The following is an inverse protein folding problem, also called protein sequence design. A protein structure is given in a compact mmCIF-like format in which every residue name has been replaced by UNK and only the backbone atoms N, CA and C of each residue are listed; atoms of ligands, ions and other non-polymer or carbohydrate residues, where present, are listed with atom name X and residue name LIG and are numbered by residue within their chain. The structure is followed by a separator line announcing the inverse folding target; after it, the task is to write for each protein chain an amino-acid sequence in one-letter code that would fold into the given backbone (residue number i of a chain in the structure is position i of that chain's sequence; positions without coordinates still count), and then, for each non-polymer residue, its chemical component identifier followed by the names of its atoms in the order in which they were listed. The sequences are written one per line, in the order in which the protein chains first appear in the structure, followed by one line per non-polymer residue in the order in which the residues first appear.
data_IF_218371812416
#
_entry.id   IF_218371812416
#
_cell.length_a   1.000
_cell.length_b   1.000
_cell.length_c   1.000
_cell.angle_alpha   90.00
_cell.angle_beta   90.00
_cell.angle_gamma   90.00
#
_symmetry.space_group_name_H-M   'P 1'
#
loop_
_entity.id
_entity.type
_entity.pdbx_description
1 polymer ?
#
# COMPACT_ATOMS: atom_id res chain seq x y z
N UNK A 1 -7.22 14.78 -14.45
CA UNK A 1 -6.16 14.49 -13.20
C UNK A 1 -4.68 14.79 -14.16
N UNK A 2 -4.09 15.06 -13.14
CA UNK A 2 -2.66 15.84 -13.72
C UNK A 2 -1.31 14.80 -13.36
N UNK A 3 -0.74 14.24 -14.20
CA UNK A 3 0.50 13.33 -14.15
C UNK A 3 1.64 13.89 -14.16
N UNK A 4 2.30 13.45 -13.63
CA UNK A 4 4.09 13.99 -13.44
C UNK A 4 5.11 12.42 -13.13
N UNK A 5 5.83 12.29 -14.20
CA UNK A 5 6.81 11.03 -13.66
C UNK A 5 8.55 12.39 -13.62
N UNK A 6 9.11 11.47 -12.88
CA UNK A 6 10.80 11.97 -12.39
C UNK A 6 11.30 11.04 -11.99
N UNK A 7 12.49 10.96 -12.23
CA UNK A 7 13.79 10.06 -12.11
C UNK A 7 14.37 10.65 -10.13
N UNK A 8 14.03 10.09 -10.07
CA UNK A 8 14.43 10.46 -8.28
C UNK A 8 15.71 10.01 -7.69
N UNK A 9 16.36 8.55 -8.42
CA UNK A 9 17.71 7.81 -7.97
C UNK A 9 18.14 6.94 -9.23
N UNK A 10 19.17 6.50 -8.90
CA UNK A 10 19.64 5.45 -9.78
C UNK A 10 19.96 4.16 -9.20
N UNK A 11 19.73 2.71 -9.28
CA UNK A 11 20.71 1.68 -8.74
C UNK A 11 21.03 0.63 -9.61
N UNK A 12 21.91 0.04 -9.19
CA UNK A 12 22.74 -1.27 -10.32
C UNK A 12 22.66 -0.62 -11.39
N UNK A 13 22.59 0.83 -12.26
CA UNK A 13 22.07 1.25 -13.65
C UNK A 13 20.86 0.72 -14.17
N UNK A 14 19.94 0.83 -13.18
CA UNK A 14 18.76 0.79 -13.12
C UNK A 14 17.96 2.48 -12.87
N UNK A 15 17.19 3.34 -13.73
CA UNK A 15 16.28 4.14 -13.40
C UNK A 15 15.60 4.41 -12.40
N UNK A 16 15.53 4.88 -11.27
CA UNK A 16 14.10 4.79 -10.25
C UNK A 16 13.27 6.01 -10.69
N UNK A 17 12.24 6.05 -10.94
CA UNK A 17 11.16 7.21 -11.46
C UNK A 17 9.82 7.20 -10.03
N UNK A 18 10.04 8.72 -9.87
CA UNK A 18 8.25 8.67 -9.43
C UNK A 18 7.50 8.91 -10.38
N UNK A 19 6.04 8.22 -10.14
CA UNK A 19 5.02 8.07 -10.94
C UNK A 19 3.84 8.64 -10.09
N UNK A 20 3.47 10.03 -10.63
CA UNK A 20 2.12 10.53 -9.71
C UNK A 20 0.98 11.16 -10.39
N UNK A 21 -0.17 10.40 -9.79
CA UNK A 21 -1.32 11.20 -10.10
C UNK A 21 -1.96 12.08 -9.30
N UNK A 22 -2.45 13.52 -9.69
CA UNK A 22 -3.45 14.29 -8.49
C UNK A 22 -4.89 14.69 -9.26
N UNK A 23 -5.91 14.61 -8.96
CA UNK A 23 -7.02 14.64 -8.98
C UNK A 23 -7.08 16.25 -9.20
N UNK A 24 -8.91 16.75 -9.26
CA UNK A 24 -8.95 18.22 -9.20
C UNK A 24 -9.24 18.22 -7.82
N UNK A 25 -9.47 18.00 -6.61
CA UNK A 25 -9.63 18.28 -5.43
C UNK A 25 -7.95 17.93 -4.72
N UNK A 26 -7.31 17.92 -5.55
CA UNK A 26 -5.87 17.95 -4.83
C UNK A 26 -5.04 16.64 -3.97
N UNK A 27 -6.22 15.45 -3.92
CA UNK A 27 -5.44 14.47 -3.75
C UNK A 27 -4.59 13.81 -4.37
N UNK A 28 -3.67 13.16 -4.07
CA UNK A 28 -2.07 13.02 -5.14
C UNK A 28 -1.82 11.43 -4.81
N UNK A 29 -1.79 10.36 -5.02
CA UNK A 29 -0.49 9.11 -5.27
C UNK A 29 0.78 9.25 -6.28
N UNK A 30 1.38 8.82 -5.18
CA UNK A 30 2.89 8.58 -5.91
C UNK A 30 3.67 7.14 -5.47
N UNK A 31 4.07 6.73 -6.48
CA UNK A 31 4.74 5.14 -6.45
C UNK A 31 6.24 4.75 -7.42
N UNK A 32 6.56 4.97 -6.61
CA UNK A 32 8.02 4.42 -7.40
C UNK A 32 8.02 2.88 -8.34
N UNK A 33 9.00 2.97 -9.36
CA UNK A 33 9.47 1.17 -10.18
C UNK A 33 10.20 0.50 -9.62
N UNK A 34 9.96 0.48 -8.33
CA UNK A 34 10.69 -0.22 -7.04
C UNK A 34 9.65 -0.74 -6.52
N UNK A 35 10.18 -2.55 -5.83
CA UNK A 35 9.11 -3.42 -5.54
C UNK A 35 8.65 -2.47 -4.38
N UNK A 36 7.28 -2.86 -3.74
CA UNK A 36 6.59 -2.24 -2.50
C UNK A 36 6.34 -1.09 -2.22
N UNK A 37 6.45 0.25 -3.05
CA UNK A 37 6.98 1.36 -2.82
C UNK A 37 5.63 2.06 -3.36
N UNK A 38 4.28 1.85 -2.65
CA UNK A 38 3.73 3.35 -2.59
C UNK A 38 4.06 4.53 -1.35
N UNK A 39 4.38 5.09 -1.49
CA UNK A 39 4.99 6.28 -0.69
C UNK A 39 4.31 7.27 -0.49
N UNK A 40 3.46 7.78 -1.07
CA UNK A 40 2.17 9.18 -1.38
C UNK A 40 0.88 8.76 -1.06
N UNK A 41 0.18 9.18 0.32
CA UNK A 41 -1.26 9.48 -0.56
C UNK A 41 -1.53 10.85 0.33
N UNK A 42 -1.70 11.95 -0.49
CA UNK A 42 -1.40 12.78 0.02
C UNK A 42 -3.06 13.82 -0.24
N UNK A 43 -3.39 14.86 0.10
CA UNK A 43 -4.17 15.87 0.47
C UNK A 43 -4.11 17.28 0.83
N UNK A 44 -5.07 18.19 0.35
CA UNK A 44 -4.33 19.51 0.46
C UNK A 44 -5.50 19.97 1.90
N UNK A 45 -4.98 20.15 3.12
CA UNK A 45 -5.63 20.10 4.08
C UNK A 45 -6.35 21.60 4.45
N UNK A 46 -7.21 21.58 5.24
CA UNK A 46 -7.93 23.47 5.18
C UNK A 46 -7.02 24.67 5.46
N UNK A 47 -5.77 24.15 5.84
CA UNK A 47 -4.56 25.35 5.43
C UNK A 47 -3.84 25.61 3.92
N UNK A 48 -4.36 24.99 3.34
CA UNK A 48 -3.94 24.94 2.04
C UNK A 48 -2.55 23.95 1.91
N UNK A 49 -2.21 23.31 2.64
CA UNK A 49 -0.54 22.71 2.76
C UNK A 49 -0.95 21.21 2.46
N UNK A 50 -0.01 20.30 2.10
CA UNK A 50 -0.37 19.36 1.29
C UNK A 50 0.33 18.74 2.46
N UNK A 51 -0.74 17.69 2.82
CA UNK A 51 -0.45 16.15 3.99
C UNK A 51 -0.27 15.17 3.13
N UNK A 52 0.87 14.13 3.41
CA UNK A 52 1.39 12.81 3.19
C UNK A 52 0.76 12.16 4.36
N UNK A 53 0.04 11.18 4.00
CA UNK A 53 -0.38 10.09 4.71
C UNK A 53 -0.08 8.69 5.31
N UNK A 54 1.41 8.44 3.88
CA UNK A 54 2.16 7.64 4.14
C UNK A 54 3.32 7.65 4.28
N UNK A 55 3.96 6.82 5.26
CA UNK A 55 5.81 7.31 5.30
C UNK A 55 6.09 6.43 4.38
N UNK A 56 7.32 7.02 3.36
CA UNK A 56 8.18 6.57 2.55
C UNK A 56 9.74 5.63 3.83
N UNK A 57 9.33 4.39 3.46
CA UNK A 57 9.93 3.55 4.14
C UNK A 57 11.17 3.15 3.38
N UNK A 58 11.52 4.11 1.84
CA UNK A 58 12.27 3.67 1.32
C UNK A 58 13.61 4.69 1.40
N UNK A 59 14.62 3.59 2.33
CA UNK A 59 16.17 4.12 2.69
C UNK A 59 17.15 3.75 1.62
N UNK A 60 17.50 4.97 0.82
CA UNK A 60 18.74 4.59 0.38
C UNK A 60 19.80 3.80 0.71
N UNK A 61 19.89 3.84 1.67
CA UNK A 61 21.06 2.87 2.12
C UNK A 61 21.09 1.55 2.48
N UNK A 62 19.79 1.07 2.63
CA UNK A 62 19.58 -0.42 3.12
C UNK A 62 18.70 -1.38 1.53
N UNK A 63 18.91 -0.44 0.26
CA UNK A 63 18.78 -1.30 -0.53
C UNK A 63 19.38 -2.74 -0.93
N UNK A 64 20.57 -2.66 -0.72
CA UNK A 64 20.85 -4.35 -0.64
C UNK A 64 20.59 -5.15 0.22
N UNK A 65 19.24 -4.74 1.26
CA UNK A 65 18.68 -6.36 1.77
C UNK A 65 17.44 -6.46 1.21
N UNK A 66 17.19 -5.84 0.38
CA UNK A 66 16.03 -6.36 -0.91
C UNK A 66 16.43 -6.58 -1.59
N UNK A 67 17.86 -7.20 -2.52
CA UNK A 67 18.32 -7.55 -3.98
C UNK A 67 17.66 -8.63 -4.35
N UNK A 68 17.60 -9.48 -3.69
CA UNK A 68 16.62 -10.63 -3.80
C UNK A 68 15.31 -11.21 -4.34
N UNK A 69 14.66 -9.78 -3.61
CA UNK A 69 13.09 -9.53 -3.95
C UNK A 69 12.77 -8.60 -5.32
N UNK A 70 14.00 -8.21 -6.11
CA UNK A 70 13.76 -7.14 -7.16
C UNK A 70 13.01 -7.75 -8.24
N UNK A 71 12.15 -6.89 -8.47
CA UNK A 71 11.39 -6.91 -9.93
C UNK A 71 11.70 -5.61 -10.45
N UNK A 72 12.20 -5.12 -11.86
CA UNK A 72 12.59 -4.07 -12.91
C UNK A 72 10.72 -4.38 -13.14
N UNK A 73 10.00 -3.00 -12.60
CA UNK A 73 8.23 -3.57 -12.83
C UNK A 73 8.44 -2.15 -14.03
N UNK A 74 8.19 -2.25 -15.45
CA UNK A 74 7.89 -1.07 -16.59
C UNK A 74 6.13 -0.36 -15.86
N UNK A 75 6.41 1.09 -15.50
CA UNK A 75 5.18 1.25 -15.31
C UNK A 75 4.76 1.87 -16.78
N UNK A 76 3.11 1.74 -16.83
CA UNK A 76 2.39 2.11 -18.06
C UNK A 76 1.39 3.64 -17.34
N UNK A 77 1.14 4.29 -17.55
CA UNK A 77 0.40 5.34 -17.39
C UNK A 77 -1.06 5.67 -18.44
N UNK A 78 -2.29 5.60 -17.44
CA UNK A 78 -3.13 6.41 -18.25
C UNK A 78 -3.37 7.51 -17.56
N UNK A 79 -4.66 7.55 -18.02
CA UNK A 79 -5.57 9.03 -17.29
C UNK A 79 -5.78 9.01 -15.88
N UNK A 80 -6.35 8.09 -15.33
CA UNK A 80 -6.50 8.12 -13.45
C UNK A 80 -5.67 7.01 -13.11
N UNK A 81 -4.92 6.01 -13.72
CA UNK A 81 -3.84 5.27 -13.37
C UNK A 81 -2.69 4.95 -13.94
N UNK A 82 -1.56 4.81 -12.61
CA UNK A 82 -0.69 4.28 -12.54
C UNK A 82 -0.46 2.47 -12.87
N UNK A 83 -0.06 1.70 -13.86
CA UNK A 83 -0.32 0.26 -13.83
C UNK A 83 1.58 0.10 -13.66
N UNK A 84 2.39 -0.92 -12.73
CA UNK A 84 3.46 -1.92 -12.38
C UNK A 84 3.23 -2.52 -13.28
N UNK A 85 4.38 -3.05 -14.31
CA UNK A 85 4.27 -4.32 -15.05
C UNK A 85 5.25 -5.17 -14.75
N UNK A 86 5.59 -6.37 -14.62
CA UNK A 86 6.65 -7.01 -14.84
C UNK A 86 7.50 -6.80 -16.42
N UNK A 87 8.68 -6.57 -16.74
CA UNK A 87 9.34 -6.15 -17.96
C UNK A 87 9.74 -7.82 -17.90
N UNK A 88 8.75 -8.36 -19.04
CA UNK A 88 9.48 -10.03 -19.32
C UNK A 88 10.55 -9.99 -20.11
N UNK A 89 11.11 -8.72 -20.86
CA UNK A 89 12.34 -8.80 -21.56
C UNK A 89 14.22 -8.41 -20.92
N UNK A 90 13.33 -7.63 -19.52
CA UNK A 90 14.72 -7.42 -18.59
C UNK A 90 15.34 -8.79 -18.11
N UNK A 91 14.44 -10.13 -17.98
CA UNK A 91 14.87 -11.31 -17.43
C UNK A 91 15.93 -12.35 -17.77
N UNK A 92 17.17 -11.82 -17.06
CA UNK A 92 18.36 -12.33 -16.79
C UNK A 92 17.96 -14.35 -16.38
N UNK A 93 18.22 -15.01 -17.74
CA UNK A 93 18.42 -16.84 -17.94
C UNK A 93 18.51 -17.46 -16.56
N UNK A 94 18.79 -16.98 -15.39
CA UNK A 94 19.21 -17.84 -14.11
C UNK A 94 18.57 -17.16 -13.01
N UNK A 95 17.07 -16.47 -12.94
CA UNK A 95 16.70 -16.42 -11.26
C UNK A 95 15.68 -17.92 -11.56
N UNK A 96 15.74 -18.60 -10.60
CA UNK A 96 14.81 -19.85 -10.16
C UNK A 96 13.79 -18.78 -8.88
N UNK A 97 13.85 -17.97 -9.52
CA UNK A 97 12.47 -17.02 -8.42
C UNK A 97 11.69 -16.51 -8.93
N UNK A 98 10.91 -17.84 -8.77
CA UNK A 98 9.30 -17.80 -9.02
C UNK A 98 8.56 -16.50 -8.87
N UNK A 99 8.30 -15.93 -9.90
CA UNK A 99 7.09 -14.81 -9.93
C UNK A 99 6.26 -14.62 -8.64
N UNK A 100 6.18 -12.86 -7.90
CA UNK A 100 5.26 -12.75 -6.74
C UNK A 100 4.36 -12.20 -7.35
N UNK A 101 4.18 -11.44 -8.14
CA UNK A 101 2.71 -10.49 -8.67
C UNK A 101 3.15 -10.09 -10.21
N UNK A 102 1.99 -10.49 -11.09
CA UNK A 102 2.31 -10.12 -12.46
C UNK A 102 1.81 -8.65 -13.02
N UNK A 103 1.31 -7.83 -12.18
CA UNK A 103 0.82 -7.02 -12.52
C UNK A 103 -0.06 -5.79 -11.05
N UNK A 104 0.76 -4.93 -10.75
CA UNK A 104 -0.24 -3.74 -9.83
C UNK A 104 -0.87 -2.67 -10.31
N UNK A 105 -1.83 -2.42 -10.04
CA UNK A 105 -2.82 -0.97 -10.91
C UNK A 105 -3.32 0.06 -9.76
N UNK A 106 -2.44 1.15 -9.85
CA UNK A 106 -3.30 2.34 -8.68
C UNK A 106 -4.07 2.85 -9.66
N UNK A 107 -5.76 3.54 -8.76
CA UNK A 107 -6.22 4.33 -10.11
C UNK A 107 -7.12 4.96 -9.17
N UNK A 108 -6.19 6.60 -9.34
CA UNK A 108 -7.15 7.66 -8.47
C UNK A 108 -8.10 8.26 -8.81
N UNK A 109 -9.53 8.82 -7.82
CA UNK A 109 -10.69 8.89 -8.23
C UNK A 109 -10.75 10.31 -7.82
N UNK A 110 -11.74 10.96 -8.69
CA UNK A 110 -11.83 12.58 -7.85
C UNK A 110 -12.74 12.65 -6.33
N UNK A 111 -13.19 11.15 -5.98
CA UNK A 111 -13.92 11.22 -4.74
C UNK A 111 -13.11 11.46 -3.83
N UNK A 112 -11.58 11.12 -4.24
CA UNK A 112 -10.27 11.45 -2.99
C UNK A 112 -10.12 10.15 -2.66
N UNK A 113 -10.86 8.83 -3.20
CA UNK A 113 -10.39 7.28 -3.22
C UNK A 113 -9.28 6.94 -4.39
N UNK A 114 -8.68 5.72 -3.93
CA UNK A 114 -7.42 5.52 -4.41
C UNK A 114 -8.13 3.45 -4.76
N UNK A 115 -7.83 3.28 -5.54
CA UNK A 115 -8.05 1.49 -5.64
C UNK A 115 -6.93 1.23 -6.16
N UNK A 116 -6.28 0.01 -5.56
CA UNK A 116 -4.83 -0.89 -6.38
C UNK A 116 -5.28 -2.26 -5.98
N UNK A 117 -5.31 -2.28 -7.28
CA UNK A 117 -5.77 -3.84 -7.79
C UNK A 117 -4.06 -4.78 -8.19
N UNK A 118 -4.64 -6.26 -8.02
CA UNK A 118 -2.87 -6.92 -7.68
C UNK A 118 -3.60 -7.88 -8.74
N UNK A 119 -3.04 -8.33 -9.58
CA UNK A 119 -3.07 -9.09 -10.94
C UNK A 119 -1.87 -9.97 -10.39
N UNK A 120 -2.68 -11.58 -10.64
CA UNK A 120 -1.76 -12.49 -11.06
C UNK A 120 -1.97 -13.44 -12.19
N UNK A 121 -1.09 -14.33 -12.31
CA UNK A 121 -1.38 -15.26 -13.59
C UNK A 121 -1.25 -16.43 -13.04
N UNK A 122 -0.92 -17.63 -14.17
CA UNK A 122 -1.03 -18.80 -13.96
C UNK A 122 0.70 -19.29 -13.73
N UNK A 123 1.44 -18.40 -13.29
CA UNK A 123 3.22 -18.32 -13.25
C UNK A 123 3.08 -18.34 -12.07
N UNK A 124 2.15 -17.52 -11.41
CA UNK A 124 2.18 -16.93 -9.66
C UNK A 124 2.65 -17.89 -8.74
N UNK A 125 3.74 -17.75 -8.23
CA UNK A 125 3.74 -18.89 -7.22
C UNK A 125 3.29 -18.18 -6.14
N UNK A 126 1.97 -18.54 -5.83
CA UNK A 126 1.59 -18.01 -4.34
C UNK A 126 1.74 -18.21 -2.71
N UNK A 127 2.68 -19.32 -2.58
CA UNK A 127 3.14 -19.76 -1.51
C UNK A 127 4.35 -18.79 -0.98
N UNK A 128 4.83 -17.79 -2.27
CA UNK A 128 5.88 -16.36 -2.02
C UNK A 128 5.03 -15.19 -1.77
N UNK A 129 3.57 -15.38 -2.13
CA UNK A 129 2.80 -14.03 -2.14
C UNK A 129 1.61 -13.88 -1.10
N UNK A 130 2.43 -14.06 0.44
CA UNK A 130 1.81 -14.59 1.54
C UNK A 130 1.19 -12.56 1.91
N UNK A 131 1.77 -11.79 1.20
CA UNK A 131 1.15 -10.25 2.00
C UNK A 131 1.64 -9.52 0.22
N UNK A 132 0.31 -9.13 -0.07
CA UNK A 132 0.06 -7.87 -1.38
C UNK A 132 0.41 -6.83 -1.05
N UNK A 133 0.41 -5.85 0.05
CA UNK A 133 0.75 -4.57 0.33
C UNK A 133 0.96 -4.67 1.61
N UNK A 134 2.18 -4.03 1.83
CA UNK A 134 2.56 -3.48 3.95
C UNK A 134 2.79 -1.99 3.39
N UNK A 135 2.26 -1.12 4.35
CA UNK A 135 2.10 0.24 4.59
C UNK A 135 2.02 0.92 5.74
N UNK A 136 2.98 2.05 5.45
CA UNK A 136 2.67 2.68 7.37
C UNK A 136 2.04 4.32 6.90
N UNK A 137 1.02 3.82 7.36
CA UNK A 137 0.19 5.57 7.89
C UNK A 137 0.57 6.31 8.81
N UNK A 138 0.54 7.57 8.73
CA UNK A 138 0.60 8.28 9.71
C UNK A 138 -0.68 8.76 10.31
N UNK A 139 -0.73 7.85 11.08
CA UNK A 139 -1.71 8.02 12.22
C UNK A 139 -2.26 8.82 13.16
N UNK A 140 -2.63 10.01 13.19
CA UNK A 140 -3.36 10.99 13.95
C UNK A 140 -3.38 10.84 14.85
N UNK A 141 -2.69 11.40 16.11
CA UNK A 141 -3.12 10.82 18.05
C UNK A 141 -4.71 9.87 17.92
N UNK A 142 -4.18 8.40 18.06
CA UNK A 142 -4.98 7.87 19.51
C UNK A 142 -6.80 7.32 19.06
N UNK A 143 -6.88 7.10 18.09
CA UNK A 143 -8.40 6.68 17.73
C UNK A 143 -8.15 5.95 15.92
N UNK A 144 -7.99 4.27 16.27
CA UNK A 144 -8.13 3.54 15.31
C UNK A 144 -8.87 3.12 15.24
N UNK A 145 -10.45 2.81 14.38
CA UNK A 145 -11.83 2.39 14.85
C UNK A 145 -11.73 1.02 13.89
N UNK A 146 -11.78 -0.13 13.89
CA UNK A 146 -11.68 -1.70 13.26
C UNK A 146 -13.24 -1.77 13.61
N UNK A 147 -14.04 -1.94 12.12
CA UNK A 147 -15.08 -2.57 12.52
C UNK A 147 -15.73 -4.25 12.64
N UNK A 148 -14.56 -5.07 12.09
CA UNK A 148 -14.35 -6.14 12.10
C UNK A 148 -15.30 -7.34 13.36
N UNK A 149 -14.49 -6.60 14.69
CA UNK A 149 -14.97 -6.68 15.81
C UNK A 149 -14.91 -5.72 16.90
N UNK A 150 -15.65 -5.23 18.33
CA UNK A 150 -15.95 -4.56 18.77
C UNK A 150 -14.40 -3.16 19.11
N UNK A 151 -15.24 -2.08 18.32
CA UNK A 151 -13.98 -0.73 19.04
C UNK A 151 -12.50 -0.92 19.29
N UNK A 152 -11.77 -1.18 18.75
CA UNK A 152 -10.57 -1.20 19.32
C UNK A 152 -9.77 -0.47 19.47
N UNK A 153 -9.44 0.37 20.91
CA UNK A 153 -8.90 1.47 21.11
C UNK A 153 -7.18 0.78 20.83
N UNK A 154 -6.51 1.46 20.10
CA UNK A 154 -5.01 1.21 20.13
C UNK A 154 -4.51 2.54 21.10
N UNK A 155 -4.95 1.82 22.24
CA UNK A 155 -3.92 2.84 23.50
C UNK A 155 -2.09 2.60 23.84
N UNK A 156 -1.76 3.40 22.34
CA UNK A 156 -0.16 3.48 22.62
C UNK A 156 0.53 2.42 22.34
N UNK A 157 0.12 1.05 23.11
CA UNK A 157 1.30 0.18 22.92
C UNK A 157 1.37 -0.91 21.71
N UNK A 158 2.46 -1.04 21.74
CA UNK A 158 2.84 -2.28 20.75
C UNK A 158 1.70 -3.46 20.57
N UNK A 159 0.25 -3.57 19.68
CA UNK A 159 -0.19 -4.26 19.63
C UNK A 159 -0.23 -4.53 17.62
N UNK A 160 0.11 -5.87 17.79
CA UNK A 160 -0.33 -6.67 16.60
C UNK A 160 -1.67 -7.92 16.50
N UNK A 161 -2.39 -7.25 15.60
CA UNK A 161 -3.57 -7.82 15.48
C UNK A 161 -3.83 -8.08 14.29
N UNK A 162 -4.55 -9.97 14.15
CA UNK A 162 -4.83 -10.22 12.86
C UNK A 162 -6.34 -10.33 12.89
N UNK A 163 -7.11 -9.70 12.07
CA UNK A 163 -8.49 -9.93 11.76
C UNK A 163 -8.77 -10.83 10.83
N UNK A 164 -9.48 -11.82 10.91
CA UNK A 164 -9.68 -12.40 9.76
C UNK A 164 -11.78 -11.77 9.20
N UNK A 165 -11.12 -11.49 7.91
CA UNK A 165 -12.27 -11.04 7.12
C UNK A 165 -13.48 -11.67 6.73
N UNK A 166 -14.89 -11.55 7.81
CA UNK A 166 -16.15 -12.43 6.99
C UNK A 166 -16.47 -12.14 6.00
N UNK A 167 -17.10 -12.65 4.63
CA UNK A 167 -17.24 -12.63 3.73
C UNK A 167 -18.06 -11.42 2.98
N UNK A 168 -19.05 -11.14 4.30
CA UNK A 168 -19.93 -9.92 3.82
C UNK A 168 -19.49 -8.84 4.37
N UNK A 169 -18.14 -8.47 5.28
CA UNK A 169 -17.71 -7.56 5.42
C UNK A 169 -16.50 -6.98 4.44
N UNK A 170 -16.31 -7.82 3.65
CA UNK A 170 -15.49 -7.84 1.93
C UNK A 170 -16.23 -7.36 1.24
N UNK A 171 -15.93 -6.00 0.80
CA UNK A 171 -16.53 -4.64 -0.49
C UNK A 171 -17.75 -4.25 0.26
N UNK A 172 -18.74 -4.65 0.94
CA UNK A 172 -20.07 -3.34 1.40
C UNK A 172 -19.88 -2.54 2.25
N UNK A 173 -18.67 -2.86 3.23
CA UNK A 173 -18.42 -2.13 4.29
C UNK A 173 -17.29 -1.82 4.69
N UNK A 174 -16.17 -0.42 5.03
CA UNK A 174 -15.06 -0.14 5.65
C UNK A 174 -14.56 -1.23 6.78
N UNK A 175 -13.75 -2.02 6.23
CA UNK A 175 -13.59 -3.10 6.74
C UNK A 175 -12.30 -2.22 7.72
N UNK A 176 -11.68 -0.92 7.85
CA UNK A 176 -10.68 -0.30 8.73
C UNK A 176 -11.33 0.83 8.59
N UNK A 177 -11.86 1.79 9.43
CA UNK A 177 -11.73 2.99 9.65
C UNK A 177 -11.01 3.96 10.85
N UNK A 178 -10.37 4.60 10.09
CA UNK A 178 -8.88 5.76 10.79
C UNK A 178 -9.95 6.84 10.57
N UNK A 179 -10.03 7.56 12.03
CA UNK A 179 -10.22 9.00 12.82
C UNK A 179 -9.68 9.68 13.46
N UNK A 180 -9.46 10.39 13.00
CA UNK A 180 -8.46 11.20 13.52
C UNK A 180 -9.45 13.08 14.35
N UNK A 181 -9.65 13.00 15.44
CA UNK A 181 -11.18 13.77 15.88
C UNK A 181 -10.34 15.05 15.67
N UNK A 182 -8.80 15.60 15.50
CA UNK A 182 -8.29 17.07 15.30
C UNK A 182 -8.17 17.09 13.72
N UNK A 183 -8.83 16.20 12.80
CA UNK A 183 -8.34 16.13 11.00
C UNK A 183 -10.27 16.31 10.63
N UNK A 184 -10.13 16.85 9.98
CA UNK A 184 -11.57 17.22 8.98
C UNK A 184 -11.75 16.17 8.29
N UNK A 185 -11.02 14.79 8.29
CA UNK A 185 -11.04 13.27 7.67
C UNK A 185 -11.61 12.72 8.33
N UNK A 186 -11.63 11.42 7.60
CA UNK A 186 -11.57 10.05 7.86
C UNK A 186 -11.41 9.04 6.70
N UNK A 187 -10.77 8.04 7.26
CA UNK A 187 -9.81 7.12 6.14
C UNK A 187 -10.70 6.27 6.27
N UNK A 188 -11.48 5.73 5.43
CA UNK A 188 -12.32 3.97 5.09
C UNK A 188 -11.29 3.20 4.09
N UNK A 189 -11.34 1.68 4.34
CA UNK A 189 -10.82 0.89 3.77
C UNK A 189 -11.73 -0.26 3.60
N UNK A 190 -11.40 -0.54 2.10
CA UNK A 190 -12.28 -1.41 1.36
C UNK A 190 -11.22 -2.63 1.03
N UNK A 191 -11.69 -3.97 1.09
CA UNK A 191 -11.10 -4.79 0.06
C UNK A 191 -11.38 -6.08 0.23
N UNK A 192 -11.66 -7.24 -0.30
CA UNK A 192 -11.73 -8.63 -0.76
C UNK A 192 -11.11 -9.51 -0.37
N UNK A 193 -10.06 -9.00 0.34
CA UNK A 193 -9.10 -9.96 0.81
C UNK A 193 -9.03 -10.81 2.11
N UNK A 194 -8.94 -11.89 2.20
CA UNK A 194 -9.15 -12.75 3.71
C UNK A 194 -8.79 -12.11 4.93
N UNK A 195 -7.74 -11.04 5.42
CA UNK A 195 -7.13 -10.82 6.32
C UNK A 195 -6.43 -9.50 5.98
N UNK A 196 -6.60 -8.83 7.29
CA UNK A 196 -5.86 -7.10 7.72
C UNK A 196 -5.24 -8.00 8.79
N UNK A 197 -3.80 -8.12 8.93
CA UNK A 197 -2.81 -7.71 10.11
C UNK A 197 -2.50 -5.72 10.09
N UNK A 198 -2.80 -5.60 11.48
CA UNK A 198 -2.70 -4.85 11.96
C UNK A 198 -1.52 -3.99 13.27
N UNK A 199 -0.41 -3.40 13.37
CA UNK A 199 0.30 -2.85 14.22
C UNK A 199 0.44 -1.71 14.39
N UNK A 200 1.24 -1.53 15.75
CA UNK A 200 1.38 -0.24 15.62
C UNK A 200 2.92 -0.28 15.65
N UNK A 201 3.80 0.09 15.11
CA UNK A 201 5.45 0.47 14.30
C UNK A 201 6.00 1.90 14.91
N UNK A 202 7.03 1.31 16.00
CA UNK A 202 8.06 2.63 16.68
C UNK A 202 8.92 2.60 15.63
N UNK A 203 8.74 3.50 15.22
CA UNK A 203 9.45 4.39 14.02
C UNK A 203 10.90 5.32 14.28
N UNK A 204 11.55 5.13 15.53
CA UNK A 204 12.79 5.55 16.43
C UNK A 204 13.83 3.92 16.16
N UNK A 205 13.08 2.57 16.31
CA UNK A 205 13.40 1.53 16.45
C UNK A 205 13.70 1.17 15.51
N UNK A 206 12.89 1.10 14.39
CA UNK A 206 12.92 0.68 12.92
C UNK A 206 14.40 1.11 11.95
N UNK A 207 15.50 -0.04 11.83
CA UNK A 207 16.15 0.54 10.82
C UNK A 207 15.86 0.16 9.80
N UNK A 208 14.67 0.08 8.98
CA UNK A 208 14.20 0.11 7.63
C UNK A 208 13.72 1.73 7.58
N UNK A 209 13.36 2.04 8.35
CA UNK A 209 11.79 3.17 8.07
C UNK A 209 12.57 4.52 8.17
N UNK A 210 12.88 5.36 6.51
CA UNK A 210 13.43 6.43 6.71
C UNK A 210 12.44 7.39 7.08
N UNK A 211 12.50 8.72 8.18
CA UNK A 211 11.44 9.60 8.35
C UNK A 211 11.70 10.96 8.30
N UNK A 212 10.77 11.70 7.96
CA UNK A 212 11.24 13.62 8.12
C UNK A 212 10.49 13.68 9.94
N UNK A 213 11.73 13.86 10.56
CA UNK A 213 11.98 14.54 12.11
C UNK A 213 10.78 15.35 12.39
N UNK A 214 10.08 15.99 11.60
CA UNK A 214 9.62 17.11 11.77
C UNK A 214 8.23 16.99 12.12
N UNK A 215 7.65 15.45 11.97
CA UNK A 215 6.38 15.01 12.04
C UNK A 215 5.89 13.80 13.10
N UNK A 216 6.76 14.43 14.56
CA UNK A 216 6.74 14.05 15.57
C UNK A 216 5.76 13.72 16.45
N UNK A 217 5.17 12.12 15.68
CA UNK A 217 4.85 11.26 16.85
C UNK A 217 5.40 9.81 16.45
N UNK A 218 6.21 9.22 17.32
CA UNK A 218 7.17 7.82 17.00
C UNK A 218 6.69 6.36 16.72
N UNK A 219 5.29 6.68 16.25
CA UNK A 219 4.81 5.54 15.84
C UNK A 219 3.57 5.61 14.73
N UNK A 220 3.84 4.61 14.21
CA UNK A 220 2.89 4.65 12.64
C UNK A 220 1.95 3.47 12.95
N UNK A 221 1.00 3.42 12.12
CA UNK A 221 0.32 2.41 11.72
C UNK A 221 0.50 1.39 11.07
N UNK A 222 1.34 0.30 10.76
CA UNK A 222 1.42 -0.82 9.58
C UNK A 222 0.17 -1.60 9.60
N UNK A 223 -0.37 -1.44 8.38
CA UNK A 223 -1.29 -2.20 7.58
C UNK A 223 -0.79 -3.03 6.79
N UNK A 224 -1.06 -4.38 6.73
CA UNK A 224 -0.55 -5.65 6.10
C UNK A 224 -1.88 -6.32 5.43
N UNK A 225 -2.33 -6.90 3.88
CA UNK A 225 -3.60 -7.49 3.65
C UNK A 225 -2.56 -8.54 3.19
N UNK A 226 -4.21 -9.50 3.46
CA UNK A 226 -3.20 -11.04 2.80
C UNK A 226 -4.67 -11.50 2.72
N UNK A 227 -4.25 -13.22 1.61
CA UNK A 227 -4.88 -13.75 1.50
C UNK A 227 -5.04 -15.44 2.27
N UNK A 228 -6.22 -16.13 2.84
CA UNK A 228 -6.11 -17.51 3.02
C UNK A 228 -6.09 -17.69 1.91
N UNK A 229 -4.71 -18.68 1.41
CA UNK A 229 -4.94 -19.61 0.42
C UNK A 229 -5.52 -20.56 0.57
N UNK A 230 -6.90 -21.17 0.54
CA UNK A 230 -7.99 -22.45 0.47
C UNK A 230 -7.22 -23.22 -1.08
N UNK A 231 -6.88 -23.90 -1.25
CA UNK A 231 -6.67 -25.12 -2.15
C UNK A 231 -7.97 -25.60 -2.43
N UNK A 232 -8.85 -24.78 -3.42
CA UNK A 232 -9.84 -26.31 -3.50
C UNK A 232 -9.89 -27.64 -3.65
N UNK A 233 -10.62 -28.40 -3.90
CA UNK A 233 -10.75 -29.67 -3.62
C UNK A 233 -10.20 -30.53 -5.26
N UNK A 234 -9.39 -29.42 -5.90
CA UNK A 234 -9.11 -30.14 -6.90
C UNK A 234 -7.19 -29.59 -7.18
N UNK A 235 -6.73 -28.80 -5.94
CA UNK A 235 -5.75 -28.43 -6.10
C UNK A 235 -5.39 -27.76 -6.87
N UNK A 236 -6.31 -26.72 -7.43
CA UNK A 236 -6.55 -25.87 -8.36
C UNK A 236 -6.36 -24.08 -7.43
N UNK A 237 -5.70 -23.04 -7.38
CA UNK A 237 -5.36 -22.03 -7.49
C UNK A 237 -6.52 -21.13 -7.63
N UNK A 238 -7.94 -20.23 -7.16
CA UNK A 238 -8.63 -19.74 -7.24
C UNK A 238 -7.74 -17.96 -7.79
N UNK A 239 -7.50 -17.71 -8.77
CA UNK A 239 -7.33 -16.36 -9.30
C UNK A 239 -8.31 -15.18 -9.34
N UNK A 240 -8.12 -14.65 -7.64
CA UNK A 240 -8.97 -14.04 -7.11
C UNK A 240 -8.36 -12.63 -8.41
N UNK A 241 -9.20 -11.43 -8.21
CA UNK A 241 -8.58 -9.74 -8.61
C UNK A 241 -8.80 -9.61 -7.27
N UNK A 242 -7.66 -9.46 -6.52
CA UNK A 242 -7.34 -9.07 -5.21
C UNK A 242 -7.40 -7.26 -5.31
N UNK A 243 -7.80 -6.87 -4.51
CA UNK A 243 -7.87 -5.28 -4.15
C UNK A 243 -8.24 -4.96 -2.90
N UNK A 244 -7.40 -3.67 -2.59
CA UNK A 244 -8.01 -2.19 -1.43
C UNK A 244 -7.88 -1.33 -2.30
N UNK A 245 -8.88 -0.71 -1.68
CA UNK A 245 -9.77 0.78 -1.70
C UNK A 245 -9.29 1.54 -0.40
N UNK A 246 -8.65 2.20 -0.58
CA UNK A 246 -8.79 3.63 0.29
C UNK A 246 -9.69 5.03 -0.20
N UNK A 247 -10.34 5.02 0.74
CA UNK A 247 -11.21 6.40 0.35
C UNK A 247 -11.04 7.22 1.79
N UNK A 248 -10.58 8.90 1.63
CA UNK A 248 -11.25 10.08 2.20
C UNK A 248 -12.30 10.79 2.42
N UNK A 249 -12.71 10.87 3.21
CA UNK A 249 -14.05 11.18 3.66
C UNK A 249 -14.03 12.60 4.38
N UNK A 250 -14.41 13.61 4.23
CA UNK A 250 -14.16 14.81 4.69
C UNK A 250 -15.85 14.90 5.59
N UNK A 251 -15.64 15.79 6.62
CA UNK A 251 -16.61 16.08 7.40
C UNK A 251 -16.39 17.44 7.61
#
# INVERSE_FOLDING_TARGET
MKTAIKKVSEYQGLDVFDYSLENSQGARISIRNFPDFWHEFSIIDENKERQNLLIDSFNKKNIAQNIEKFQNLKAVVHENSITLKEDLHSISKESNSRRTLFQITYTLFEDNSVTINFDTDSQTDYSKLSVYLENYWIAAKNQVKVESEDNFQIDGKQVEHTLVLSENDRKEFPVLQIKDPDSKYSLDFFTNMDQLLLSMANLKNSSSISFNKKQSNNLALQLCFKNLFDFEKNNQLDVRNNWITYRIKYH
#
